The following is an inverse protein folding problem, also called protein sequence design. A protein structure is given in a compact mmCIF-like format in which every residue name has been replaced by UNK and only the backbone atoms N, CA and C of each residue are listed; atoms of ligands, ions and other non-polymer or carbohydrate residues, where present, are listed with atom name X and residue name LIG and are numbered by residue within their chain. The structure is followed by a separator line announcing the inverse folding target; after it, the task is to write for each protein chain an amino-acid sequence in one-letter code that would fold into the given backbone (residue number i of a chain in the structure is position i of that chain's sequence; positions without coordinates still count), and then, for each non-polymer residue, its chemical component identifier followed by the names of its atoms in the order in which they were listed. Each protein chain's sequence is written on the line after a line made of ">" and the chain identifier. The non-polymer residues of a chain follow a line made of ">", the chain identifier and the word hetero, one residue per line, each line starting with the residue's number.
data_IF_323110533996
#
_entry.id   IF_323110533996
#
_cell.length_a   1.000
_cell.length_b   1.000
_cell.length_c   1.000
_cell.angle_alpha   90.00
_cell.angle_beta   90.00
_cell.angle_gamma   90.00
#
_symmetry.space_group_name_H-M   'P 1'
#
loop_
_entity.id
_entity.type
_entity.pdbx_description
1 polymer ?
#
# COMPACT_ATOMS: atom_id res chain seq x y z
N UNK A 1 -32.76 59.38 39.84
CA UNK A 1 -33.29 57.84 38.98
C UNK A 1 -32.05 57.99 38.04
N UNK A 2 -31.24 57.55 37.87
CA UNK A 2 -30.19 57.71 37.08
C UNK A 2 -28.88 55.96 37.34
N UNK A 3 -28.91 55.19 36.51
CA UNK A 3 -28.15 54.15 36.51
C UNK A 3 -28.61 52.68 36.24
N UNK A 4 -28.71 52.77 34.62
CA UNK A 4 -29.12 51.14 34.37
C UNK A 4 -29.06 51.22 32.63
N UNK A 5 -28.07 51.86 32.21
CA UNK A 5 -28.01 51.84 31.05
C UNK A 5 -26.50 51.62 30.41
N UNK A 6 -25.83 51.20 30.93
CA UNK A 6 -24.23 51.04 30.29
C UNK A 6 -23.91 49.99 29.89
N UNK A 7 -24.77 48.81 30.86
CA UNK A 7 -23.40 47.63 30.55
C UNK A 7 -24.11 46.63 30.18
N UNK A 8 -25.30 46.78 29.26
CA UNK A 8 -25.74 45.72 28.78
C UNK A 8 -25.11 45.21 26.81
N UNK A 9 -24.46 46.77 26.48
CA UNK A 9 -23.82 47.03 25.75
C UNK A 9 -22.28 46.11 25.72
N UNK A 10 -21.72 45.94 26.48
CA UNK A 10 -20.34 45.79 26.79
C UNK A 10 -20.34 43.56 26.48
N UNK A 11 -21.28 43.20 27.02
CA UNK A 11 -21.79 41.98 27.25
C UNK A 11 -21.90 40.97 26.07
N UNK A 12 -23.28 41.74 24.80
CA UNK A 12 -23.11 41.56 23.76
C UNK A 12 -21.88 41.48 22.54
N UNK A 13 -21.37 42.81 22.58
CA UNK A 13 -19.90 42.74 21.65
C UNK A 13 -19.15 41.45 22.54
N UNK A 14 -19.03 41.52 23.45
CA UNK A 14 -17.76 40.39 23.84
C UNK A 14 -18.57 38.70 23.33
N UNK A 15 -19.43 38.93 23.21
CA UNK A 15 -20.41 37.54 22.63
C UNK A 15 -20.07 37.10 21.49
N UNK A 16 -20.28 38.46 20.26
CA UNK A 16 -19.97 38.41 19.25
C UNK A 16 -18.69 38.38 18.75
N UNK A 17 -18.00 38.93 19.50
CA UNK A 17 -16.18 38.70 18.79
C UNK A 17 -15.66 37.44 19.35
N UNK A 18 -16.15 36.30 20.07
CA UNK A 18 -15.86 35.34 20.94
C UNK A 18 -16.15 33.95 19.80
N UNK A 19 -17.45 34.11 19.32
CA UNK A 19 -18.11 33.22 18.19
C UNK A 19 -17.53 33.53 16.97
N UNK A 20 -17.37 34.83 16.70
CA UNK A 20 -16.49 34.72 14.74
C UNK A 20 -14.96 33.94 15.72
N UNK A 21 -13.98 34.24 16.34
CA UNK A 21 -12.62 33.42 16.90
C UNK A 21 -13.19 31.96 17.23
N UNK A 22 -13.94 31.22 17.02
CA UNK A 22 -14.50 30.03 17.25
C UNK A 22 -14.97 29.53 15.53
N UNK A 23 -15.27 29.78 14.41
CA UNK A 23 -15.00 30.24 13.42
C UNK A 23 -13.47 30.03 12.90
N UNK A 24 -13.28 31.09 12.80
CA UNK A 24 -11.53 30.92 12.30
C UNK A 24 -10.78 29.79 12.84
N UNK A 25 -10.95 28.97 14.02
CA UNK A 25 -10.14 27.92 14.34
C UNK A 25 -10.91 26.08 13.46
N UNK A 26 -12.19 26.62 13.29
CA UNK A 26 -12.49 25.35 12.73
C UNK A 26 -12.20 25.70 10.87
N UNK A 27 -11.97 26.10 10.27
CA UNK A 27 -12.04 26.71 8.79
C UNK A 27 -10.80 25.62 8.08
N UNK A 28 -9.14 25.03 9.22
CA UNK A 28 -8.65 24.55 8.17
C UNK A 28 -8.43 22.96 7.70
N UNK A 29 -9.22 22.30 8.48
CA UNK A 29 -9.55 21.14 8.51
C UNK A 29 -10.16 20.50 7.64
N UNK A 30 -11.30 21.51 6.05
CA UNK A 30 -11.76 21.40 5.15
C UNK A 30 -10.76 21.59 3.97
N UNK A 31 -9.97 22.07 4.20
CA UNK A 31 -9.44 22.39 2.68
C UNK A 31 -8.19 21.30 2.33
N UNK A 32 -8.31 20.19 2.75
CA UNK A 32 -7.47 19.27 2.56
C UNK A 32 -7.71 18.54 1.22
N UNK A 33 -7.54 18.67 0.00
CA UNK A 33 -7.48 18.53 -1.38
C UNK A 33 -6.67 16.82 -1.40
N UNK A 34 -7.64 16.09 -1.85
CA UNK A 34 -7.02 14.51 -1.52
C UNK A 34 -5.75 14.59 -2.55
N UNK A 35 -4.91 13.65 -1.94
CA UNK A 35 -3.52 13.56 -2.19
C UNK A 35 -4.07 12.60 -3.39
N UNK A 36 -3.45 13.36 -4.79
CA UNK A 36 -3.74 12.89 -6.33
C UNK A 36 -2.23 12.12 -7.07
N UNK A 37 -1.26 12.71 -6.39
CA UNK A 37 0.37 12.98 -7.04
C UNK A 37 1.40 12.40 -5.62
N UNK A 38 2.67 11.52 -5.94
CA UNK A 38 3.59 11.01 -5.42
C UNK A 38 4.83 11.40 -6.12
N UNK A 39 5.47 12.22 -4.89
CA UNK A 39 6.66 12.61 -5.19
C UNK A 39 7.31 11.84 -4.55
N UNK A 40 9.51 11.59 -4.88
CA UNK A 40 10.10 10.94 -4.64
C UNK A 40 11.23 11.49 -5.05
N UNK A 41 12.85 11.18 -4.42
CA UNK A 41 13.78 11.74 -4.53
C UNK A 41 15.09 10.47 -4.10
N UNK A 42 15.59 9.70 -5.54
CA UNK A 42 15.95 9.00 -5.22
C UNK A 42 17.92 9.76 -4.44
N UNK A 43 18.49 8.43 -4.03
CA UNK A 43 20.14 8.81 -3.85
C UNK A 43 20.75 9.66 -4.61
N UNK A 44 20.73 9.07 -6.18
CA UNK A 44 21.18 9.31 -7.37
C UNK A 44 20.52 10.77 -8.08
N UNK A 45 19.83 11.20 -6.92
CA UNK A 45 19.50 13.06 -7.60
C UNK A 45 17.94 12.85 -8.28
N UNK A 46 17.38 11.23 -8.69
CA UNK A 46 16.27 11.15 -9.33
C UNK A 46 15.24 11.52 -9.45
N UNK A 47 14.13 12.74 -9.56
CA UNK A 47 12.91 12.73 -9.22
C UNK A 47 11.98 12.17 -10.38
N UNK A 48 11.03 11.32 -9.26
CA UNK A 48 10.30 10.46 -9.55
C UNK A 48 8.89 11.49 -9.26
N UNK A 49 8.18 11.44 -9.99
CA UNK A 49 6.91 12.07 -9.50
C UNK A 49 5.96 10.76 -10.56
N UNK A 50 4.72 10.54 -9.54
CA UNK A 50 3.61 10.00 -9.67
C UNK A 50 2.09 10.87 -9.66
N UNK A 51 1.45 10.80 -11.12
CA UNK A 51 0.46 11.92 -11.19
C UNK A 51 -0.81 11.27 -12.11
N UNK A 52 -2.11 11.05 -11.88
CA UNK A 52 -2.71 10.54 -12.13
C UNK A 52 -2.61 9.23 -13.12
N UNK A 53 -2.04 8.35 -12.54
CA UNK A 53 -1.30 6.74 -13.05
C UNK A 53 0.07 6.95 -14.09
N UNK A 54 0.64 7.98 -14.23
CA UNK A 54 1.57 8.25 -14.93
C UNK A 54 2.74 8.60 -13.81
N UNK A 55 4.17 7.71 -14.31
CA UNK A 55 5.25 8.13 -13.57
C UNK A 55 5.80 9.40 -14.84
N UNK A 56 6.61 9.76 -13.64
CA UNK A 56 7.63 10.80 -14.72
C UNK A 56 8.90 10.64 -13.65
N UNK A 57 9.86 10.96 -14.37
CA UNK A 57 11.45 10.44 -14.07
C UNK A 57 11.80 11.90 -14.92
N UNK A 58 12.42 12.51 -13.97
CA UNK A 58 13.29 13.75 -13.96
C UNK A 58 12.28 14.62 -14.72
N UNK A 59 10.84 15.24 -14.82
CA UNK A 59 10.15 15.49 -15.52
C UNK A 59 9.50 14.89 -17.29
N UNK A 60 10.49 13.88 -17.04
CA UNK A 60 9.99 13.08 -18.72
C UNK A 60 8.87 12.22 -18.15
N UNK A 61 7.99 11.91 -18.96
CA UNK A 61 7.17 10.15 -18.86
C UNK A 61 7.86 9.36 -18.90
N UNK A 62 7.89 8.55 -18.20
CA UNK A 62 8.69 7.41 -18.00
C UNK A 62 7.80 6.10 -18.28
N UNK A 63 6.95 5.64 -17.71
CA UNK A 63 5.44 5.22 -17.58
C UNK A 63 4.11 5.31 -17.53
N UNK A 64 3.28 4.75 -18.12
CA UNK A 64 1.47 5.22 -18.16
C UNK A 64 0.90 3.80 -17.62
N UNK A 65 0.12 3.92 -16.62
CA UNK A 65 -0.53 2.21 -16.24
C UNK A 65 -1.64 2.82 -16.84
N UNK A 66 -2.64 1.70 -17.27
CA UNK A 66 -3.85 1.78 -18.10
C UNK A 66 -4.61 2.30 -17.38
N UNK A 67 -4.91 2.11 -16.17
CA UNK A 67 -5.75 3.27 -15.02
C UNK A 67 -5.14 3.56 -13.99
N UNK A 68 -5.73 4.25 -13.46
CA UNK A 68 -5.61 5.39 -12.20
C UNK A 68 -6.26 4.71 -11.40
N UNK A 69 -5.68 3.44 -10.54
CA UNK A 69 -6.07 2.98 -9.62
C UNK A 69 -5.28 2.94 -8.52
N UNK A 70 -4.24 3.72 -8.49
CA UNK A 70 -3.36 4.09 -7.57
C UNK A 70 -3.80 4.62 -6.03
N UNK A 71 -3.20 3.83 -4.49
CA UNK A 71 -4.18 4.33 -3.44
C UNK A 71 -2.82 5.68 -3.25
N UNK A 72 -3.01 6.33 -3.54
CA UNK A 72 -2.17 7.58 -3.54
C UNK A 72 -1.71 7.70 -1.77
N UNK A 73 -2.66 7.61 -1.20
CA UNK A 73 -2.59 7.81 0.33
C UNK A 73 -1.92 6.73 1.12
N UNK A 74 -1.81 5.48 0.72
CA UNK A 74 -0.69 4.66 0.96
C UNK A 74 0.44 4.57 1.49
N UNK A 75 1.32 4.20 2.53
CA UNK A 75 2.31 4.28 2.75
C UNK A 75 3.41 3.37 2.34
N UNK A 76 2.44 2.09 1.67
CA UNK A 76 3.16 1.11 1.21
C UNK A 76 4.01 2.16 -0.07
N UNK A 77 3.44 3.12 -0.48
CA UNK A 77 3.67 3.64 -2.15
C UNK A 77 5.72 4.33 -1.69
N UNK A 78 6.47 3.92 -2.30
CA UNK A 78 7.98 4.08 -1.45
C UNK A 78 9.01 3.92 -2.43
N UNK A 79 10.19 4.71 -2.61
CA UNK A 79 11.49 4.29 -2.98
C UNK A 79 12.07 2.81 -1.98
N UNK A 80 12.37 2.62 -2.67
CA UNK A 80 13.36 1.08 -2.03
C UNK A 80 14.35 1.09 -2.56
N UNK A 81 15.93 1.67 -1.91
CA UNK A 81 17.02 1.60 -2.84
C UNK A 81 18.18 0.23 -2.72
N UNK A 82 18.71 -0.89 -3.04
CA UNK A 82 19.51 -1.61 -3.14
C UNK A 82 20.70 -1.84 -4.04
N UNK A 83 21.64 -1.93 -3.30
CA UNK A 83 22.99 -2.22 -4.52
C UNK A 83 23.12 -0.78 -5.42
N UNK A 84 22.56 0.16 -5.01
CA UNK A 84 22.53 1.25 -6.39
C UNK A 84 21.57 1.52 -7.15
N UNK A 85 20.61 0.09 -7.29
CA UNK A 85 19.06 0.19 -7.89
C UNK A 85 18.12 0.76 -7.38
N UNK A 86 17.11 0.98 -7.97
CA UNK A 86 16.12 2.25 -7.57
C UNK A 86 14.77 1.32 -8.31
N UNK A 87 13.75 0.93 -6.90
CA UNK A 87 12.31 0.39 -7.00
C UNK A 87 11.59 1.22 -6.76
N UNK A 88 10.52 1.56 -7.30
CA UNK A 88 9.21 2.21 -7.10
C UNK A 88 8.36 1.53 -6.73
N UNK A 89 7.87 1.08 -5.70
CA UNK A 89 6.45 0.43 -5.20
C UNK A 89 5.36 1.18 -5.40
N UNK A 90 4.39 0.95 -6.09
CA UNK A 90 3.28 1.35 -5.85
C UNK A 90 2.07 0.23 -5.78
N UNK A 91 0.94 0.65 -4.33
CA UNK A 91 -0.16 0.33 -4.05
C UNK A 91 -1.28 0.58 -4.80
N UNK A 92 -1.86 -0.44 -5.48
CA UNK A 92 -3.48 -0.14 -6.36
C UNK A 92 -4.51 -1.05 -5.80
N UNK A 93 -5.27 -0.42 -6.16
CA UNK A 93 -6.53 -1.01 -6.01
C UNK A 93 -7.00 -2.11 -6.39
N UNK A 94 -7.44 -3.45 -6.16
CA UNK A 94 -7.75 -4.88 -7.13
C UNK A 94 -9.59 -5.18 -6.72
N UNK A 95 -10.04 -4.63 -6.04
CA UNK A 95 -11.44 -4.60 -5.62
C UNK A 95 -11.88 -6.11 -6.47
N UNK A 96 -12.39 -7.17 -5.88
CA UNK A 96 -12.76 -7.36 -4.55
C UNK A 96 -11.55 -8.27 -4.10
N UNK A 97 -10.43 -8.51 -5.07
CA UNK A 97 -9.31 -8.78 -4.45
C UNK A 97 -8.26 -8.38 -3.45
N UNK A 98 -7.65 -8.43 -2.67
CA UNK A 98 -6.60 -7.45 -2.11
C UNK A 98 -5.61 -6.78 -2.94
N UNK A 99 -5.42 -5.58 -2.57
CA UNK A 99 -4.58 -4.52 -3.11
C UNK A 99 -3.39 -5.16 -3.59
N UNK A 100 -2.79 -4.80 -5.08
CA UNK A 100 -1.75 -5.36 -5.44
C UNK A 100 -0.09 -4.09 -5.05
N UNK A 101 0.93 -4.47 -5.16
CA UNK A 101 2.07 -4.02 -4.66
C UNK A 101 2.46 -4.13 -6.37
N UNK A 102 2.74 -2.84 -7.55
CA UNK A 102 3.13 -2.44 -8.71
C UNK A 102 5.16 -2.34 -8.52
N UNK A 103 6.12 -3.18 -9.02
CA UNK A 103 7.02 -2.55 -8.94
C UNK A 103 8.03 -2.49 -10.21
N UNK A 104 7.97 -1.33 -10.07
CA UNK A 104 9.07 -0.42 -11.16
C UNK A 104 10.28 -0.91 -10.65
N UNK A 105 11.33 -0.64 -11.88
CA UNK A 105 13.09 -0.27 -11.36
C UNK A 105 13.43 1.41 -12.36
N UNK A 106 13.58 1.76 -11.75
CA UNK A 106 13.88 3.50 -12.19
C UNK A 106 15.10 3.00 -12.80
N UNK A 107 15.30 3.84 -13.74
CA UNK A 107 16.57 3.87 -14.25
C UNK A 107 17.02 5.12 -15.17
N UNK A 108 17.69 6.29 -15.23
CA UNK A 108 18.07 7.57 -15.63
C UNK A 108 16.46 7.80 -15.91
N UNK A 109 15.65 8.10 -16.96
CA UNK A 109 14.67 8.68 -17.36
C UNK A 109 13.55 7.56 -17.94
N UNK A 110 13.86 6.32 -17.46
CA UNK A 110 12.45 5.20 -17.55
C UNK A 110 12.35 4.46 -16.22
N UNK A 111 11.01 4.17 -16.40
CA UNK A 111 10.31 3.42 -15.20
C UNK A 111 9.92 2.09 -16.11
N UNK A 112 10.44 0.76 -15.78
CA UNK A 112 10.53 -0.55 -15.96
C UNK A 112 9.57 -1.48 -15.15
N UNK A 113 8.34 -1.50 -15.75
CA UNK A 113 7.35 -3.10 -14.83
C UNK A 113 8.28 -4.06 -14.82
N UNK A 114 8.54 -4.12 -13.01
CA UNK A 114 9.66 -5.71 -13.07
C UNK A 114 8.52 -6.46 -12.82
N UNK A 115 7.38 -6.20 -11.49
CA UNK A 115 6.58 -7.06 -10.75
C UNK A 115 5.34 -6.34 -10.12
N UNK A 116 4.31 -7.29 -10.47
CA UNK A 116 2.90 -7.64 -9.72
C UNK A 116 2.94 -8.04 -8.61
N UNK A 117 2.66 -7.90 -7.21
CA UNK A 117 2.68 -8.75 -6.26
C UNK A 117 1.78 -8.12 -5.10
N UNK A 118 0.65 -9.34 -4.15
CA UNK A 118 -0.25 -9.02 -3.13
C UNK A 118 0.48 -7.90 -2.27
N UNK A 119 -0.22 -6.75 -2.06
CA UNK A 119 0.13 -5.74 -1.29
C UNK A 119 0.66 -5.69 0.51
N UNK A 120 1.57 -5.21 0.63
CA UNK A 120 2.30 -5.89 1.86
C UNK A 120 2.84 -4.86 2.06
N UNK A 121 3.12 -4.33 3.49
CA UNK A 121 4.64 -3.62 3.40
C UNK A 121 5.98 -4.33 3.18
N UNK A 122 6.56 -3.55 2.89
CA UNK A 122 8.39 -3.58 2.07
C UNK A 122 9.13 -3.68 3.52
N UNK A 123 9.20 -4.54 4.46
CA UNK A 123 10.31 -4.49 5.30
C UNK A 123 10.90 -6.20 5.85
N UNK A 124 11.93 -6.28 6.25
CA UNK A 124 12.91 -7.37 7.17
C UNK A 124 11.84 -7.83 8.04
N UNK A 125 11.16 -9.29 7.22
CA UNK A 125 10.33 -9.78 7.94
C UNK A 125 10.65 -11.01 8.73
N UNK A 126 11.82 -11.74 8.06
CA UNK A 126 12.53 -12.72 8.73
C UNK A 126 13.93 -12.47 9.47
N UNK A 127 14.32 -11.18 9.66
CA UNK A 127 14.84 -10.39 10.12
C UNK A 127 16.65 -10.90 9.87
N UNK A 128 16.86 -11.13 8.60
CA UNK A 128 18.01 -11.86 7.58
C UNK A 128 18.85 -10.54 7.31
N UNK A 129 18.21 -9.52 7.65
CA UNK A 129 18.91 -7.97 6.96
C UNK A 129 18.24 -7.31 6.15
N UNK A 130 18.00 -8.35 4.50
CA UNK A 130 16.86 -8.23 3.79
C UNK A 130 15.40 -8.03 3.73
N UNK A 131 14.99 -7.22 2.79
CA UNK A 131 13.47 -6.69 2.44
C UNK A 131 12.89 -7.88 1.72
N UNK A 132 11.80 -7.96 2.68
CA UNK A 132 11.02 -8.92 1.93
C UNK A 132 9.24 -8.02 1.86
N UNK A 133 8.58 -8.73 0.39
CA UNK A 133 7.38 -7.97 0.15
C UNK A 133 6.59 -9.02 -0.61
N UNK A 134 5.22 -9.08 -0.27
CA UNK A 134 4.32 -9.94 -1.04
C UNK A 134 3.21 -10.95 0.27
N UNK A 135 2.82 -11.72 -0.39
CA UNK A 135 1.34 -12.33 0.55
C UNK A 135 0.83 -13.41 -0.29
N UNK A 136 -0.50 -13.58 0.01
CA UNK A 136 -1.47 -14.40 -0.18
C UNK A 136 -2.55 -13.69 -0.78
N UNK A 137 -3.38 -14.11 -1.65
CA UNK A 137 -4.98 -12.96 -1.98
C UNK A 137 -5.74 -13.36 -0.85
N UNK A 138 -7.20 -13.18 -0.71
CA UNK A 138 -8.46 -13.68 -0.12
C UNK A 138 -9.04 -14.57 -0.92
N UNK A 139 -9.27 -15.74 -0.74
CA UNK A 139 -9.98 -16.62 -1.18
C UNK A 139 -11.19 -16.74 -0.64
N UNK A 140 -12.10 -17.03 -1.61
CA UNK A 140 -13.77 -17.48 -1.44
C UNK A 140 -13.51 -18.53 -0.31
N UNK A 141 -15.00 -18.14 0.55
CA UNK A 141 -14.79 -19.36 1.46
C UNK A 141 -15.61 -20.69 1.07
N UNK A 142 -14.94 -21.79 1.34
CA UNK A 142 -15.17 -23.43 1.00
C UNK A 142 -16.17 -23.40 1.49
N UNK A 143 -17.33 -23.93 1.20
CA UNK A 143 -19.05 -24.72 1.24
C UNK A 143 -18.81 -25.58 2.16
N UNK A 144 -17.99 -26.76 2.91
CA UNK A 144 -17.62 -27.51 3.77
C UNK A 144 -16.99 -26.83 5.17
N UNK A 145 -17.80 -27.29 5.93
CA UNK A 145 -16.71 -26.61 7.18
C UNK A 145 -15.65 -26.97 7.45
N UNK A 146 -15.20 -28.63 6.97
CA UNK A 146 -13.96 -28.71 7.24
C UNK A 146 -12.42 -28.49 6.40
N UNK A 147 -13.09 -28.24 4.98
CA UNK A 147 -11.92 -27.76 4.10
C UNK A 147 -12.10 -26.36 4.17
N UNK A 148 -10.99 -26.11 2.99
CA UNK A 148 -11.07 -24.41 2.15
C UNK A 148 -9.79 -24.58 1.36
N UNK A 149 -10.31 -23.62 0.00
CA UNK A 149 -9.08 -23.71 -0.65
C UNK A 149 -7.65 -23.29 -0.33
N UNK A 150 -6.96 -24.21 -1.22
CA UNK A 150 -5.29 -23.31 -0.60
C UNK A 150 -5.69 -22.25 -1.14
N UNK A 151 -4.47 -21.73 -0.14
CA UNK A 151 -4.47 -19.78 -0.40
C UNK A 151 -2.79 -19.55 -0.67
N UNK A 152 -2.21 -19.94 -2.04
CA UNK A 152 -1.06 -19.55 -2.45
C UNK A 152 -0.45 -18.05 -1.79
N UNK A 153 0.26 -18.28 -1.22
CA UNK A 153 1.47 -16.73 -0.62
C UNK A 153 2.50 -17.44 -1.97
N UNK A 154 3.31 -15.27 -2.02
CA UNK A 154 4.70 -15.80 -2.62
C UNK A 154 5.15 -14.51 -2.38
N UNK A 155 6.24 -14.45 -1.68
CA UNK A 155 7.17 -13.54 -1.05
C UNK A 155 8.31 -13.67 -2.26
N UNK A 156 8.68 -12.28 -2.10
CA UNK A 156 10.19 -11.63 -2.99
C UNK A 156 10.79 -11.10 -1.40
N UNK A 157 12.54 -11.35 -1.78
CA UNK A 157 13.32 -10.45 -1.27
C UNK A 157 13.93 -9.35 -2.51
N UNK A 158 14.56 -8.53 -1.80
CA UNK A 158 15.23 -7.27 -2.21
C UNK A 158 16.96 -7.54 -1.65
N UNK A 159 17.71 -7.81 -2.61
CA UNK A 159 18.98 -8.65 -2.17
C UNK A 159 20.07 -8.40 -3.73
N UNK A 160 20.90 -7.45 -3.12
CA UNK A 160 22.36 -7.23 -4.23
C UNK A 160 21.46 -6.42 -5.31
N UNK A 161 20.63 -5.74 -5.37
CA UNK A 161 20.24 -5.15 -6.40
C UNK A 161 19.07 -5.45 -7.32
N UNK A 162 18.81 -6.87 -6.66
CA UNK A 162 17.68 -7.94 -7.35
C UNK A 162 16.67 -8.17 -6.65
N UNK A 163 15.40 -8.31 -7.12
CA UNK A 163 14.25 -8.93 -6.55
C UNK A 163 14.34 -10.55 -7.25
N UNK A 164 14.39 -11.11 -6.03
CA UNK A 164 14.34 -12.60 -5.90
C UNK A 164 12.97 -12.96 -5.41
N UNK A 165 12.39 -14.27 -6.23
CA UNK A 165 11.85 -15.35 -5.41
C UNK A 165 12.16 -15.70 -3.92
N UNK A 166 11.75 -15.67 -2.74
CA UNK A 166 11.87 -16.04 -1.57
C UNK A 166 11.00 -17.62 -1.40
N UNK A 167 11.90 -18.66 -1.50
CA UNK A 167 11.06 -20.21 -1.48
C UNK A 167 11.06 -20.44 0.20
N UNK A 168 11.75 -19.62 0.77
CA UNK A 168 11.75 -20.35 1.74
C UNK A 168 10.98 -19.64 3.02
N UNK A 169 10.73 -18.44 2.91
CA UNK A 169 9.88 -17.42 3.26
C UNK A 169 8.48 -17.94 2.92
N UNK A 170 8.60 -17.88 1.68
CA UNK A 170 6.92 -18.42 1.12
C UNK A 170 6.58 -20.12 1.69
N UNK A 171 7.44 -20.64 1.70
CA UNK A 171 6.87 -22.27 2.19
C UNK A 171 6.30 -21.73 3.87
N UNK A 172 7.08 -21.30 4.61
CA UNK A 172 7.08 -21.05 5.85
C UNK A 172 5.63 -20.36 5.93
N UNK A 173 5.54 -19.26 5.32
CA UNK A 173 3.99 -18.69 5.29
C UNK A 173 3.15 -19.52 4.71
N UNK A 174 2.73 -20.19 3.84
CA UNK A 174 2.10 -20.97 3.04
C UNK A 174 1.72 -22.37 4.43
N UNK A 175 3.22 -22.64 4.71
CA UNK A 175 2.50 -23.53 6.09
C UNK A 175 1.74 -22.94 7.11
N UNK A 176 2.14 -21.98 7.55
CA UNK A 176 1.46 -20.84 8.36
C UNK A 176 -0.18 -20.64 8.02
N UNK A 177 -0.54 -20.29 6.98
CA UNK A 177 -1.75 -19.73 6.75
C UNK A 177 -3.21 -21.29 6.33
N UNK A 178 -2.03 -22.22 5.81
CA UNK A 178 -3.02 -23.38 5.20
C UNK A 178 -2.79 -24.72 5.74
N UNK A 179 -1.66 -25.24 7.19
CA UNK A 179 -1.00 -25.80 7.72
C UNK A 179 -0.54 -26.43 7.04
N UNK A 180 -0.35 -26.54 5.63
CA UNK A 180 0.56 -27.22 4.37
C UNK A 180 1.16 -26.01 3.22
N UNK A 181 2.47 -26.91 2.42
CA UNK A 181 2.92 -26.43 1.66
C UNK A 181 2.92 -27.46 0.19
N UNK A 182 2.07 -26.59 -0.94
CA UNK A 182 1.91 -27.11 -2.11
C UNK A 182 2.66 -26.29 -3.20
N UNK A 183 3.45 -26.96 -3.93
CA UNK A 183 4.38 -26.49 -4.84
C UNK A 183 2.95 -26.24 -6.22
N UNK A 184 2.62 -26.95 -6.59
CA UNK A 184 1.42 -27.11 -7.91
C UNK A 184 -0.10 -26.50 -6.97
N UNK A 185 -0.47 -25.94 -6.42
CA UNK A 185 -1.74 -25.19 -6.04
C UNK A 185 -2.46 -25.07 -6.90
N UNK A 186 -2.80 -25.62 -8.37
CA UNK A 186 -3.64 -25.50 -9.10
C UNK A 186 -4.68 -26.86 -8.98
N UNK A 187 -5.57 -26.73 -9.14
CA UNK A 187 -6.75 -27.79 -9.59
C UNK A 187 -6.08 -29.50 -10.85
N UNK A 188 -6.92 -30.00 -10.94
CA UNK A 188 -6.46 -30.89 -12.20
C UNK A 188 -7.10 -29.94 -13.56
N UNK A 189 -8.33 -29.08 -13.63
CA UNK A 189 -8.46 -28.33 -14.51
C UNK A 189 -7.51 -27.00 -14.62
N UNK A 190 -6.61 -26.92 -13.77
CA UNK A 190 -5.62 -25.80 -13.94
C UNK A 190 -6.42 -24.33 -13.36
N UNK A 191 -7.51 -24.81 -12.47
CA UNK A 191 -8.20 -23.54 -11.54
C UNK A 191 -7.73 -23.36 -10.30
N UNK A 192 -7.35 -21.95 -9.76
CA UNK A 192 -6.72 -21.88 -8.40
C UNK A 192 -8.34 -22.39 -7.59
N UNK A 193 -8.44 -23.36 -6.75
CA UNK A 193 -7.27 -23.58 -5.92
C UNK A 193 -7.57 -25.05 -5.14
N UNK A 194 -6.09 -26.32 -5.17
CA UNK A 194 -6.95 -27.12 -4.71
C UNK A 194 -7.35 -27.04 -3.17
N UNK A 195 -8.66 -27.88 -3.00
CA UNK A 195 -9.12 -28.09 -1.75
C UNK A 195 -8.48 -28.94 -0.80
N UNK A 196 -8.32 -28.28 0.11
CA UNK A 196 -7.22 -29.17 1.49
C UNK A 196 -8.02 -29.21 2.68
N UNK A 197 -8.08 -29.89 3.71
CA UNK A 197 -8.70 -29.74 5.15
C UNK A 197 -8.10 -28.84 5.67
N UNK A 198 -8.81 -27.80 6.60
CA UNK A 198 -8.97 -26.67 6.99
C UNK A 198 -7.79 -27.22 8.84
N UNK A 199 -6.68 -26.26 8.65
CA UNK A 199 -5.92 -26.08 9.60
C UNK A 199 -6.53 -26.76 11.13
N UNK A 200 -6.29 -27.30 11.93
CA UNK A 200 -6.63 -27.09 13.06
C UNK A 200 -5.94 -25.88 13.67
N UNK A 201 -6.75 -25.08 14.45
CA UNK A 201 -6.08 -24.18 14.29
C UNK A 201 -4.57 -24.25 16.17
N UNK A 202 -3.87 -24.00 15.59
CA UNK A 202 -2.61 -23.47 17.02
C UNK A 202 -2.71 -22.53 17.67
N UNK A 203 -4.03 -22.14 18.02
CA UNK A 203 -4.54 -20.66 19.10
C UNK A 203 -3.22 -20.58 20.02
#
# INVERSE_FOLDING_TARGET
>A
MLKLRADFNNIIMHLRLRHCLLLLIGLPAFAQTPRTDLHFTSSKQQKITVYKGTIFVNGNRAYQLASDAIVYTSRRNRLVEDNGNVFLFLEVTKTPNKNRLYVFGINNSKADSLMDAISSDVKDMDHDGFLEFGGSDITATYPSNDSMYYIPAKYYEIKRGLITFDAAYTEKMDKKVNGTYISEPLDKSGNCCKVIPKPKSHY
#
